data_IF_512335714408
#
_entry.id   IF_512335714408
#
_cell.length_a   1.000
_cell.length_b   1.000
_cell.length_c   1.000
_cell.angle_alpha   90.00
_cell.angle_beta   90.00
_cell.angle_gamma   90.00
#
_symmetry.space_group_name_H-M   'P 1'
#
loop_
_entity.id
_entity.type
_entity.pdbx_description
1 polymer ?
#
# COMPACT_ATOMS: atom_id res chain seq x y z
N UNK A 1 2.37 21.27 0.20
CA UNK A 1 2.97 21.31 1.14
C UNK A 1 3.58 19.99 1.26
N UNK A 2 4.94 19.88 1.74
CA UNK A 2 5.58 18.62 1.52
C UNK A 2 6.30 18.68 3.51
N UNK A 3 6.39 16.98 3.92
CA UNK A 3 6.59 17.02 5.13
C UNK A 3 7.43 15.63 4.95
N UNK A 4 8.83 16.19 5.32
CA UNK A 4 9.35 14.93 4.99
C UNK A 4 9.36 13.80 6.79
N UNK A 5 9.34 12.67 6.51
CA UNK A 5 9.16 11.64 7.73
C UNK A 5 9.11 10.49 7.18
N UNK A 6 9.89 9.68 8.25
CA UNK A 6 10.02 7.91 8.47
C UNK A 6 8.50 7.51 9.19
N UNK A 7 7.92 6.72 8.16
CA UNK A 7 7.13 6.32 8.52
C UNK A 7 7.12 4.84 9.59
N UNK A 8 7.67 4.70 9.46
CA UNK A 8 8.18 3.65 10.52
C UNK A 8 7.99 4.51 12.34
N UNK A 9 8.62 5.70 11.94
CA UNK A 9 8.31 6.57 13.78
C UNK A 9 6.64 7.06 13.72
N UNK A 10 6.62 6.58 14.65
CA UNK A 10 4.76 7.09 15.15
C UNK A 10 4.93 8.43 15.29
N UNK A 11 5.95 9.24 16.05
CA UNK A 11 5.68 10.59 16.40
C UNK A 11 5.88 11.43 14.89
N UNK A 12 6.63 11.02 13.63
CA UNK A 12 7.05 11.74 12.38
C UNK A 12 5.50 11.81 12.09
N UNK A 13 4.96 10.49 12.08
CA UNK A 13 3.66 9.73 11.31
C UNK A 13 2.13 10.93 11.66
N UNK A 14 2.46 11.09 13.05
CA UNK A 14 1.68 12.14 13.84
C UNK A 14 1.77 13.71 13.39
N UNK A 15 3.51 13.99 13.50
CA UNK A 15 3.79 15.43 12.66
C UNK A 15 3.06 15.54 11.34
N UNK A 16 2.81 14.19 10.48
CA UNK A 16 2.52 14.63 9.10
C UNK A 16 0.95 15.23 9.40
N UNK A 17 -0.01 14.25 10.17
CA UNK A 17 -1.23 15.02 10.06
C UNK A 17 -1.30 16.34 10.94
N UNK A 18 -0.84 16.54 12.09
CA UNK A 18 -0.95 17.70 12.91
C UNK A 18 -0.15 19.00 11.68
N UNK A 19 0.68 19.01 10.62
CA UNK A 19 0.93 19.66 9.54
C UNK A 19 0.02 19.87 8.75
N UNK A 20 -0.78 19.33 8.28
CA UNK A 20 -1.94 19.04 6.92
C UNK A 20 -3.02 19.40 8.01
N UNK A 21 -3.58 19.26 9.15
CA UNK A 21 -4.21 20.03 10.27
C UNK A 21 -4.46 21.03 9.90
N UNK A 22 -3.22 21.30 10.38
CA UNK A 22 -3.02 22.99 10.31
C UNK A 22 -3.02 23.82 8.96
N UNK A 23 -2.55 23.10 8.07
CA UNK A 23 -2.66 23.92 6.71
C UNK A 23 -4.14 23.96 6.14
N UNK A 24 -4.25 22.49 6.29
CA UNK A 24 -5.85 22.63 4.93
C UNK A 24 -6.95 22.12 6.59
N UNK A 25 -7.00 22.31 7.47
CA UNK A 25 -7.95 22.29 8.65
C UNK A 25 -8.53 21.06 8.57
N UNK A 26 -7.79 19.95 8.47
CA UNK A 26 -8.19 18.66 8.28
C UNK A 26 -7.81 17.56 7.33
N UNK A 27 -8.06 16.43 7.67
CA UNK A 27 -7.64 15.07 6.70
C UNK A 27 -8.82 14.50 5.93
N UNK A 28 -9.25 14.36 4.71
CA UNK A 28 -9.91 13.73 4.24
C UNK A 28 -9.46 12.42 3.83
N UNK A 29 -8.22 12.33 3.05
CA UNK A 29 -7.49 11.09 2.43
C UNK A 29 -6.27 10.90 3.24
N UNK A 30 -6.68 9.52 3.24
CA UNK A 30 -4.96 8.89 3.55
C UNK A 30 -4.70 7.87 2.78
N UNK A 31 -3.51 8.12 1.85
CA UNK A 31 -2.86 6.68 1.17
C UNK A 31 -1.38 6.18 1.57
N UNK A 32 -1.64 5.27 2.20
CA UNK A 32 -0.69 4.46 2.59
C UNK A 32 0.13 3.77 1.73
N UNK A 33 1.23 4.25 1.23
CA UNK A 33 1.96 4.26 -0.13
C UNK A 33 3.36 3.42 0.32
N UNK A 34 4.35 4.32 1.14
CA UNK A 34 5.17 3.48 1.56
C UNK A 34 5.99 2.46 2.07
N UNK A 35 6.80 1.78 0.92
CA UNK A 35 7.15 0.48 1.08
C UNK A 35 8.47 0.15 0.67
N UNK A 36 9.07 -1.27 1.55
CA UNK A 36 10.23 -0.88 0.54
C UNK A 36 10.15 -2.79 -0.01
N UNK A 37 10.73 -3.39 -0.95
CA UNK A 37 11.09 -4.69 -1.52
C UNK A 37 12.43 -5.05 -1.20
N UNK A 38 13.21 -5.05 -0.59
CA UNK A 38 14.20 -6.38 -0.66
C UNK A 38 13.96 -8.08 -0.55
N UNK A 39 14.22 -8.55 -1.39
CA UNK A 39 13.75 -10.10 -2.10
C UNK A 39 15.00 -10.58 -1.70
N UNK A 40 14.94 -11.87 -0.71
CA UNK A 40 15.54 -12.63 -0.12
C UNK A 40 14.65 -14.35 0.04
N UNK A 41 15.78 -15.34 0.08
CA UNK A 41 14.90 -16.70 0.36
C UNK A 41 14.51 -16.53 2.18
N UNK A 42 13.64 -17.06 2.58
CA UNK A 42 13.80 -17.53 3.94
C UNK A 42 14.73 -17.52 4.78
N UNK A 43 15.54 -18.19 4.60
CA UNK A 43 16.71 -18.72 5.21
C UNK A 43 17.81 -18.28 5.13
N UNK A 44 18.27 -17.07 4.41
CA UNK A 44 19.12 -16.29 4.09
C UNK A 44 18.93 -15.07 4.44
N UNK A 45 17.83 -14.38 4.72
CA UNK A 45 17.00 -13.22 5.60
C UNK A 45 17.66 -12.87 6.55
N UNK A 46 18.32 -11.93 6.87
CA UNK A 46 19.24 -11.53 8.31
C UNK A 46 17.94 -10.63 9.37
N UNK A 47 18.27 -10.66 10.26
CA UNK A 47 17.10 -10.02 11.09
C UNK A 47 17.04 -8.52 10.82
N UNK A 48 18.30 -7.72 10.64
CA UNK A 48 18.02 -6.72 10.26
C UNK A 48 17.14 -6.19 8.54
N UNK A 49 17.35 -6.87 7.71
CA UNK A 49 16.43 -6.67 6.65
C UNK A 49 14.94 -6.96 7.07
N UNK A 50 14.85 -8.14 7.90
CA UNK A 50 13.49 -8.68 8.65
C UNK A 50 12.81 -7.26 9.03
N UNK A 51 13.30 -7.12 9.92
CA UNK A 51 13.01 -5.85 11.37
C UNK A 51 12.27 -4.50 10.12
N UNK A 52 13.54 -4.12 9.14
CA UNK A 52 13.30 -3.36 8.49
C UNK A 52 12.10 -3.26 7.21
N UNK A 53 11.77 -4.31 7.00
CA UNK A 53 11.04 -4.43 6.21
C UNK A 53 9.31 -4.77 6.95
N UNK A 54 9.71 -5.29 8.31
CA UNK A 54 8.59 -5.13 9.27
C UNK A 54 8.03 -3.40 9.73
N UNK A 55 9.13 -3.03 9.94
CA UNK A 55 9.08 -1.75 10.39
C UNK A 55 8.30 -0.50 9.25
N UNK A 56 8.70 -0.36 7.87
CA UNK A 56 8.31 0.46 7.09
C UNK A 56 6.97 -0.44 6.61
N UNK A 57 6.96 -1.48 5.70
CA UNK A 57 5.78 -2.18 5.06
C UNK A 57 4.27 -1.99 6.63
N UNK A 58 4.47 -2.80 6.97
CA UNK A 58 3.69 -3.19 8.28
C UNK A 58 3.51 -1.94 9.24
N UNK A 59 4.31 -1.99 10.26
CA UNK A 59 4.10 -0.82 11.35
C UNK A 59 3.87 0.80 10.92
N UNK A 60 4.54 0.86 9.70
CA UNK A 60 4.68 2.44 8.94
C UNK A 60 2.72 2.45 8.28
N UNK A 61 2.25 1.02 7.89
CA UNK A 61 0.98 1.63 7.13
C UNK A 61 0.08 1.19 9.00
N UNK A 62 0.29 0.64 9.54
CA UNK A 62 -0.14 0.53 11.19
C UNK A 62 -0.41 2.52 11.54
N UNK A 63 0.68 2.67 12.01
CA UNK A 63 0.79 4.39 12.35
C UNK A 63 -0.36 4.98 11.35
N UNK A 64 0.01 4.93 10.02
CA UNK A 64 -1.25 5.64 9.43
C UNK A 64 -2.20 5.66 9.94
N UNK A 65 -2.71 4.09 10.13
CA UNK A 65 -3.68 3.91 9.59
C UNK A 65 -4.57 4.13 11.66
N UNK A 66 -3.81 3.89 12.10
CA UNK A 66 -3.92 4.39 13.92
C UNK A 66 -4.28 5.44 13.84
N UNK A 67 -3.73 6.75 12.95
CA UNK A 67 -3.49 8.22 12.97
C UNK A 67 -4.98 8.66 12.23
N UNK A 68 -5.31 7.82 11.42
CA UNK A 68 -6.57 7.85 10.29
C UNK A 68 -7.72 7.69 11.22
N UNK A 69 -7.63 6.61 12.13
CA UNK A 69 -9.02 6.15 12.71
C UNK A 69 -9.29 7.06 13.80
N UNK A 70 -8.35 7.82 14.12
CA UNK A 70 -8.34 9.17 15.33
C UNK A 70 -8.97 10.35 14.84
N UNK A 71 -8.27 10.39 13.43
CA UNK A 71 -8.28 12.27 12.77
C UNK A 71 -8.98 12.28 11.68
N UNK A 72 -9.32 11.47 11.11
CA UNK A 72 -10.09 11.93 9.30
C UNK A 72 -11.19 12.22 9.82
N UNK A 73 -11.54 13.06 9.48
CA UNK A 73 -13.24 13.75 8.79
C UNK A 73 -13.86 12.05 8.49
N UNK A 74 -15.47 12.67 8.90
CA UNK A 74 -16.48 11.91 8.78
C UNK A 74 -16.76 11.97 6.89
N UNK A 75 -16.58 10.63 6.36
CA UNK A 75 -16.84 10.48 4.78
C UNK A 75 -15.63 10.45 4.01
N UNK A 76 -14.45 10.49 5.20
CA UNK A 76 -12.83 10.01 4.19
C UNK A 76 -12.59 8.93 4.01
N UNK A 77 -11.47 8.96 3.24
CA UNK A 77 -10.62 7.41 2.78
C UNK A 77 -9.53 6.82 2.67
N UNK A 78 -9.57 6.00 3.01
CA UNK A 78 -8.27 5.15 3.46
C UNK A 78 -7.55 3.72 2.36
N UNK A 79 -6.53 3.94 1.74
CA UNK A 79 -6.38 3.40 0.33
C UNK A 79 -4.72 2.88 0.89
N UNK A 80 -4.59 1.73 1.54
CA UNK A 80 -3.32 0.92 1.80
C UNK A 80 -3.02 0.16 0.28
N UNK A 81 -2.10 -0.06 -0.12
CA UNK A 81 -0.94 0.01 -0.51
C UNK A 81 -0.30 -2.12 -0.30
N UNK A 82 -1.15 -3.14 -0.97
CA UNK A 82 -1.04 -4.48 -1.14
C UNK A 82 -0.12 -4.85 -1.86
N UNK A 83 -0.22 -5.82 -2.42
CA UNK A 83 0.17 -6.51 -3.65
C UNK A 83 0.07 -7.47 -4.42
N UNK A 84 -0.16 -7.50 -5.77
CA UNK A 84 -0.26 -8.97 -6.61
C UNK A 84 0.32 -10.08 -6.10
N UNK A 85 1.44 -9.59 -5.80
CA UNK A 85 2.65 -11.06 -5.50
C UNK A 85 2.19 -11.75 -4.20
N UNK A 86 0.87 -11.89 -3.25
CA UNK A 86 0.76 -12.40 -2.61
C UNK A 86 -0.67 -13.76 -3.08
N UNK A 87 -0.69 -13.88 -4.24
CA UNK A 87 -1.83 -14.45 -5.74
C UNK A 87 -0.53 -15.55 -5.61
N UNK A 88 0.95 -14.80 -6.34
CA UNK A 88 1.67 -15.04 -6.91
C UNK A 88 2.74 -16.30 -6.57
N UNK A 89 2.57 -15.81 -5.25
CA UNK A 89 3.62 -16.96 -4.27
C UNK A 89 5.26 -17.09 -4.37
N UNK A 90 5.43 -16.05 -5.43
CA UNK A 90 6.89 -16.30 -5.64
C UNK A 90 8.26 -16.12 -4.74
N UNK A 91 9.25 -17.27 -4.92
CA UNK A 91 10.30 -17.72 -4.26
C UNK A 91 11.06 -16.35 -3.82
N UNK A 92 11.33 -15.86 -2.98
CA UNK A 92 12.29 -15.04 -2.02
C UNK A 92 10.82 -13.48 -1.98
N UNK A 93 10.30 -13.34 -2.29
CA UNK A 93 9.10 -12.61 -2.24
C UNK A 93 8.41 -13.00 -0.68
N UNK A 94 9.03 -13.89 0.42
CA UNK A 94 8.18 -14.44 1.75
C UNK A 94 7.91 -13.03 2.53
N UNK A 95 8.95 -12.41 3.00
CA UNK A 95 9.02 -11.36 4.09
C UNK A 95 7.78 -10.23 3.60
N UNK A 96 8.29 -9.81 2.36
CA UNK A 96 7.66 -8.29 1.82
C UNK A 96 5.99 -8.87 1.47
N UNK A 97 5.67 -10.43 0.76
CA UNK A 97 4.62 -10.82 0.62
C UNK A 97 3.32 -10.72 2.39
N UNK A 98 4.56 -11.32 3.54
CA UNK A 98 3.45 -11.44 4.58
C UNK A 98 3.39 -10.03 5.13
N UNK A 99 3.98 -9.50 4.92
CA UNK A 99 3.51 -7.67 5.38
C UNK A 99 2.10 -7.30 4.64
N UNK A 100 2.58 -7.31 3.33
CA UNK A 100 1.24 -7.03 2.63
C UNK A 100 -0.33 -7.50 3.21
N UNK A 101 -0.24 -9.03 2.85
CA UNK A 101 -1.49 -10.10 3.56
C UNK A 101 -1.15 -9.34 5.16
N UNK A 102 -0.61 -8.94 6.12
CA UNK A 102 -1.17 -8.61 6.72
C UNK A 102 -1.55 -6.96 6.57
N UNK A 103 -1.30 -6.53 5.67
CA UNK A 103 -1.84 -4.76 5.25
C UNK A 103 -3.41 -5.30 4.74
N UNK A 104 -3.37 -6.03 4.08
CA UNK A 104 -5.27 -6.80 3.62
C UNK A 104 -6.12 -6.74 4.81
N UNK A 105 -5.49 -7.64 5.42
CA UNK A 105 -6.14 -8.05 7.22
C UNK A 105 -6.80 -7.00 7.83
N UNK A 106 -5.47 -5.82 7.63
CA UNK A 106 -5.65 -4.84 8.75
C UNK A 106 -6.51 -3.69 7.85
N UNK A 107 -6.51 -3.89 6.65
CA UNK A 107 -7.77 -2.94 6.03
C UNK A 107 -9.13 -3.52 6.30
N UNK A 108 -8.87 -5.04 5.70
CA UNK A 108 -10.76 -5.07 6.39
C UNK A 108 -10.96 -5.23 7.45
N UNK A 109 -10.34 -5.04 8.59
CA UNK A 109 -10.73 -5.25 9.87
C UNK A 109 -11.03 -3.52 10.26
N UNK A 110 -10.47 -2.85 10.11
CA UNK A 110 -10.81 -1.07 10.18
C UNK A 110 -11.76 -0.42 9.82
N UNK A 111 -12.00 -1.01 8.29
CA UNK A 111 -13.11 -0.98 7.65
C UNK A 111 -14.68 -1.58 8.37
N UNK A 112 -14.73 -2.13 9.38
CA UNK A 112 -15.64 -2.34 10.59
C UNK A 112 -15.53 -1.42 11.86
N UNK A 113 -13.91 -1.01 12.16
CA UNK A 113 -13.83 -0.49 12.98
C UNK A 113 -14.40 1.27 12.96
N UNK A 114 -14.25 1.63 11.68
CA UNK A 114 -15.08 2.84 11.64
C UNK A 114 -16.40 2.71 11.25
N UNK A 115 -17.51 1.66 11.60
CA UNK A 115 -18.57 1.95 11.58
C UNK A 115 -19.57 3.19 12.03
N UNK A 116 -20.07 3.60 11.35
CA UNK A 116 -20.94 5.19 11.50
C UNK A 116 -20.22 6.42 11.11
N UNK A 117 -18.84 6.09 11.18
CA UNK A 117 -18.07 7.27 10.44
C UNK A 117 -17.98 7.77 8.95
N UNK A 118 -18.94 6.79 8.31
CA UNK A 118 -19.26 7.04 6.48
C UNK A 118 -17.44 6.43 5.64
N UNK A 119 -16.39 6.43 6.23
CA UNK A 119 -15.59 6.47 5.84
C UNK A 119 -14.83 4.96 5.27
N UNK A 120 -14.12 5.03 4.50
CA UNK A 120 -13.93 3.68 3.55
C UNK A 120 -12.67 3.21 3.78
N UNK A 121 -12.15 2.23 3.94
CA UNK A 121 -10.41 1.52 4.13
C UNK A 121 -10.53 0.51 2.97
N UNK A 122 -9.64 0.68 1.93
CA UNK A 122 -9.65 -0.22 1.20
C UNK A 122 -7.93 -0.48 0.76
N UNK A 123 -7.38 -1.78 0.21
CA UNK A 123 -6.66 -1.56 -0.30
C UNK A 123 -6.39 -1.94 -1.55
N UNK A 124 -5.09 -1.45 -2.41
CA UNK A 124 -4.79 -1.96 -3.58
C UNK A 124 -4.07 -2.58 -3.71
N UNK A 125 -3.91 -3.56 -5.03
CA UNK A 125 -3.06 -4.88 -4.89
C UNK A 125 -2.55 -4.54 -6.05
N UNK A 126 -1.50 -4.36 -6.72
CA UNK A 126 -0.51 -3.60 -7.91
C UNK A 126 -0.34 -5.11 -8.52
N UNK A 127 -0.16 -5.29 -9.99
CA UNK A 127 1.05 -6.44 -10.61
C UNK A 127 2.18 -4.99 -10.67
N UNK A 128 2.95 -5.98 -11.17
CA UNK A 128 4.87 -5.49 -11.80
C UNK A 128 4.66 -3.89 -12.34
N UNK A 129 4.65 -2.90 -11.98
CA UNK A 129 4.56 -1.50 -12.23
C UNK A 129 5.73 -1.32 -12.49
N UNK A 130 5.93 -0.31 -13.63
CA UNK A 130 7.53 0.30 -14.09
C UNK A 130 7.77 1.27 -13.26
N UNK A 131 8.20 1.28 -11.80
CA UNK A 131 8.60 1.92 -11.29
C UNK A 131 9.51 1.46 -10.74
N UNK A 132 10.80 2.29 -10.00
CA UNK A 132 11.76 2.14 -9.44
C UNK A 132 12.35 1.04 -8.69
N UNK A 133 11.31 0.92 -7.65
CA UNK A 133 11.29 -0.40 -6.69
C UNK A 133 10.99 -1.34 -7.50
N UNK A 134 10.26 -1.66 -8.91
CA UNK A 134 10.43 -2.62 -9.17
C UNK A 134 11.75 -3.23 -10.19
N UNK A 135 11.74 -2.04 -10.87
CA UNK A 135 13.06 -2.36 -12.28
C UNK A 135 14.11 -2.20 -11.14
N UNK A 136 14.26 -1.68 -10.27
CA UNK A 136 16.22 -1.51 -9.93
C UNK A 136 16.42 -3.06 -9.38
N UNK A 137 17.79 -3.36 -10.03
CA UNK A 137 18.32 -5.11 -10.27
C UNK A 137 17.31 -5.90 -11.05
N UNK A 138 16.93 -5.34 -11.66
CA UNK A 138 16.21 -6.67 -12.88
C UNK A 138 16.66 -6.53 -14.19
N UNK A 139 17.25 -7.55 -14.94
CA UNK A 139 17.50 -7.31 -16.48
C UNK A 139 16.28 -7.25 -17.33
N UNK A 140 16.35 -6.92 -18.38
CA UNK A 140 15.22 -6.53 -19.39
C UNK A 140 14.52 -8.20 -19.61
N UNK A 141 15.08 -8.90 -19.69
CA UNK A 141 14.56 -10.69 -19.74
C UNK A 141 13.35 -10.86 -18.87
N UNK A 142 14.02 -10.60 -17.33
CA UNK A 142 12.85 -10.51 -16.09
C UNK A 142 12.11 -9.88 -16.18
N UNK A 143 12.34 -8.40 -16.87
CA UNK A 143 11.35 -7.46 -16.86
C UNK A 143 10.30 -7.55 -18.28
N UNK A 144 10.37 -8.43 -19.28
CA UNK A 144 9.95 -8.70 -20.21
C UNK A 144 8.88 -9.86 -19.79
N UNK A 145 9.49 -10.86 -19.02
CA UNK A 145 8.72 -12.29 -18.82
C UNK A 145 7.66 -11.72 -17.66
N UNK A 146 7.78 -10.91 -16.64
CA UNK A 146 6.39 -10.27 -15.58
C UNK A 146 5.73 -9.14 -16.41
N UNK A 147 6.36 -8.82 -17.64
CA UNK A 147 5.15 -8.19 -18.65
C UNK A 147 3.94 -9.32 -18.94
N UNK A 148 4.95 -10.25 -19.56
CA UNK A 148 3.82 -11.30 -20.16
C UNK A 148 3.65 -12.29 -19.58
N UNK A 149 3.29 -12.17 -18.11
CA UNK A 149 2.33 -13.14 -17.04
C UNK A 149 1.41 -12.53 -16.85
N UNK A 150 0.98 -11.25 -17.46
CA UNK A 150 -0.85 -10.68 -17.10
C UNK A 150 -1.26 -10.69 -18.64
N UNK A 151 -2.48 -10.70 -18.88
CA UNK A 151 -3.30 -11.04 -20.32
C UNK A 151 -2.86 -9.73 -21.13
N UNK A 152 -2.64 -8.62 -20.41
CA UNK A 152 -2.59 -7.65 -21.57
C UNK A 152 -1.56 -7.23 -21.72
N UNK A 153 -0.49 -8.28 -21.92
CA UNK A 153 1.14 -8.67 -22.04
C UNK A 153 2.57 -7.09 -21.90
N UNK A 154 2.04 -6.17 -20.95
CA UNK A 154 2.46 -4.73 -20.15
C UNK A 154 3.19 -4.96 -19.08
N UNK A 155 4.14 -4.45 -18.82
CA UNK A 155 3.68 -3.98 -16.77
C UNK A 155 2.70 -2.84 -16.80
N UNK A 156 2.21 -2.49 -15.69
CA UNK A 156 1.47 -1.37 -15.91
C UNK A 156 2.04 0.26 -14.96
N UNK A 157 1.56 0.98 -15.28
CA UNK A 157 2.33 2.14 -15.22
C UNK A 157 2.27 2.68 -13.56
N UNK A 158 2.49 3.59 -13.35
CA UNK A 158 2.59 4.30 -11.98
C UNK A 158 1.06 4.99 -12.40
N UNK A 159 0.76 5.80 -13.63
CA UNK A 159 -0.45 6.43 -14.10
C UNK A 159 -1.99 5.10 -13.73
N UNK A 160 -1.89 4.00 -14.35
CA UNK A 160 -3.20 2.77 -14.20
C UNK A 160 -3.48 2.66 -12.79
N UNK A 161 -1.92 2.62 -12.00
CA UNK A 161 -2.32 2.81 -9.89
C UNK A 161 -3.16 4.29 -9.45
N UNK A 162 -2.48 5.25 -10.35
CA UNK A 162 -2.97 6.12 -9.67
C UNK A 162 -4.68 6.83 -10.01
N UNK A 163 -5.22 6.22 -11.01
CA UNK A 163 -6.42 5.48 -11.71
C UNK A 163 -7.33 5.23 -10.89
N UNK A 164 -6.79 3.59 -10.29
CA UNK A 164 -7.79 2.94 -9.70
C UNK A 164 -7.68 3.55 -8.11
N UNK A 165 -6.30 4.34 -7.46
CA UNK A 165 -6.28 4.95 -6.00
C UNK A 165 -7.17 6.07 -5.92
N UNK A 166 -7.55 7.42 -7.38
CA UNK A 166 -8.61 8.31 -7.44
C UNK A 166 -9.65 7.72 -7.24
N UNK A 167 -10.13 6.48 -7.85
CA UNK A 167 -11.84 6.08 -8.40
C UNK A 167 -11.56 5.68 -6.70
N UNK A 168 -11.03 5.08 -6.26
CA UNK A 168 -11.43 4.72 -4.43
C UNK A 168 -11.41 5.72 -3.63
N UNK A 169 -10.55 7.07 -3.80
CA UNK A 169 -10.66 8.24 -3.35
C UNK A 169 -11.83 9.01 -3.41
N UNK A 170 -12.04 8.75 -4.75
CA UNK A 170 -13.41 9.56 -5.22
C UNK A 170 -14.47 9.33 -4.82
N UNK A 171 -15.74 9.97 -5.43
CA UNK A 171 -17.34 9.51 -4.78
C UNK A 171 -17.89 7.91 -5.24
N UNK A 172 -17.13 7.98 -6.42
CA UNK A 172 -17.51 6.44 -7.49
C UNK A 172 -16.93 5.47 -6.33
N UNK A 173 -16.13 5.49 -5.61
CA UNK A 173 -15.77 4.71 -4.53
C UNK A 173 -16.13 4.31 -3.27
N UNK A 174 -17.34 5.44 -2.94
CA UNK A 174 -18.16 5.56 -1.85
C UNK A 174 -18.51 4.49 -1.01
N UNK A 175 -19.26 3.58 -1.84
CA UNK A 175 -19.65 1.93 -1.49
C UNK A 175 -18.79 0.73 -1.99
N UNK A 176 -17.50 1.01 -1.80
CA UNK A 176 -15.90 0.09 -1.85
C UNK A 176 -15.81 0.38 -0.25
N UNK A 177 -16.02 -0.84 0.72
CA UNK A 177 -15.11 -0.99 1.73
C UNK A 177 -14.64 -2.08 2.04
N UNK A 178 -13.44 -2.29 2.60
CA UNK A 178 -13.07 -3.29 3.54
C UNK A 178 -12.52 -4.46 2.15
N UNK A 179 -12.27 -3.82 1.01
CA UNK A 179 -11.89 -4.61 -0.40
C UNK A 179 -10.24 -4.49 -0.69
N UNK A 180 -10.11 -5.34 -1.45
CA UNK A 180 -8.68 -5.54 -2.05
C UNK A 180 -8.62 -5.32 -3.43
N UNK A 181 -8.54 -4.55 -3.95
CA UNK A 181 -8.57 -4.47 -5.40
C UNK A 181 -7.70 -4.19 -6.23
N UNK A 182 -6.91 -5.38 -7.10
CA UNK A 182 -6.32 -5.94 -7.85
C UNK A 182 -6.14 -4.78 -8.97
N UNK A 183 -5.46 -4.57 -8.86
CA UNK A 183 -4.43 -3.55 -10.49
C UNK A 183 -3.49 -4.09 -11.26
N UNK A 184 -3.93 -5.23 -11.82
CA UNK A 184 -2.53 -5.96 -12.04
C UNK A 184 -2.84 -6.70 -13.14
N UNK A 185 -3.38 -6.07 -14.36
CA UNK A 185 -3.86 -6.36 -15.61
C UNK A 185 -3.88 -8.08 -16.50
N UNK A 186 -4.75 -8.64 -15.26
CA UNK A 186 -5.02 -10.11 -14.94
C UNK A 186 -4.22 -10.71 -14.57
N UNK A 187 -3.43 -10.93 -14.16
CA UNK A 187 -2.28 -11.50 -13.60
C UNK A 187 -2.80 -12.93 -12.48
N UNK A 188 -3.81 -12.13 -11.70
CA UNK A 188 -3.87 -13.12 -10.29
C UNK A 188 -5.24 -12.96 -10.06
#
# INVERSE_FOLDING_TARGET
MTVQADVSKPVEVARMFDAAEREFGGVDVLVNNAGIMPLSSLATTDDATFDRVIAVNLKGTFNGLREAAKRLRTGGRIINFSTSVIGLRLETYGIYSATKAAVETLTAILSKELRGRSITVNAIAPGPTATDLFLHGKSQEVIDRFAKMNPLERLGTPQDIAAAVSFLAGPDGSWINGQVLRANGGMV
#
